data_IF_207468794263
#
_entry.id   IF_207468794263
#
_cell.length_a   1.000
_cell.length_b   1.000
_cell.length_c   1.000
_cell.angle_alpha   90.00
_cell.angle_beta   90.00
_cell.angle_gamma   90.00
#
_symmetry.space_group_name_H-M   'P 1'
#
loop_
_entity.id
_entity.type
_entity.pdbx_description
1 polymer ?
#
# COMPACT_ATOMS: atom_id res chain seq x y z
N UNK A 1 -11.19 -21.27 8.91
CA UNK A 1 -11.99 -20.75 10.55
C UNK A 1 -11.28 -21.55 11.10
N UNK A 2 -12.33 -22.73 11.76
CA UNK A 2 -11.80 -23.61 12.89
C UNK A 2 -10.09 -23.47 13.13
N UNK A 3 -9.80 -24.12 12.31
CA UNK A 3 -7.90 -24.63 12.33
C UNK A 3 -7.61 -23.22 12.78
N UNK A 4 -7.65 -21.96 12.61
CA UNK A 4 -6.88 -20.65 12.75
C UNK A 4 -8.01 -19.69 14.01
N UNK A 5 -8.72 -20.04 14.66
CA UNK A 5 -9.60 -19.70 15.55
C UNK A 5 -10.37 -18.12 15.06
N UNK A 6 -10.48 -18.19 13.21
CA UNK A 6 -10.80 -16.77 12.86
C UNK A 6 -12.75 -17.12 13.15
N UNK A 7 -12.89 -16.02 13.93
CA UNK A 7 -14.71 -15.71 14.25
C UNK A 7 -15.49 -15.10 13.10
N UNK A 8 -15.21 -14.52 11.86
CA UNK A 8 -15.78 -13.97 11.18
C UNK A 8 -14.81 -14.06 9.93
N UNK A 9 -15.92 -13.87 8.68
CA UNK A 9 -14.82 -13.92 7.50
C UNK A 9 -16.09 -13.27 6.28
N UNK A 10 -15.70 -12.51 5.68
CA UNK A 10 -16.40 -12.26 4.01
C UNK A 10 -15.31 -12.78 3.00
N UNK A 11 -16.32 -13.24 1.81
CA UNK A 11 -15.38 -13.96 1.13
C UNK A 11 -15.78 -12.95 -0.35
N UNK A 12 -15.62 -12.85 -1.46
CA UNK A 12 -15.85 -12.89 -2.83
C UNK A 12 -14.82 -12.94 -3.67
N UNK A 13 -15.70 -13.96 -4.60
CA UNK A 13 -14.88 -14.39 -6.00
C UNK A 13 -15.30 -13.74 -7.03
N UNK A 14 -14.64 -12.68 -8.07
CA UNK A 14 -15.21 -11.92 -8.85
C UNK A 14 -14.49 -12.74 -10.24
N UNK A 15 -15.08 -13.65 -11.54
CA UNK A 15 -14.83 -13.78 -12.84
C UNK A 15 -15.13 -12.90 -13.89
N UNK A 16 -14.41 -12.93 -15.00
CA UNK A 16 -14.83 -12.12 -16.16
C UNK A 16 -15.46 -10.85 -15.71
N UNK A 17 -14.99 -10.59 -14.76
CA UNK A 17 -15.59 -8.76 -14.31
C UNK A 17 -17.24 -8.73 -13.14
N UNK A 18 -17.94 -10.47 -13.01
CA UNK A 18 -18.86 -10.86 -12.46
C UNK A 18 -18.85 -11.18 -11.26
N UNK A 19 -19.34 -10.48 -10.67
CA UNK A 19 -19.44 -11.53 -8.80
C UNK A 19 -19.70 -12.87 -8.88
N UNK A 20 -19.10 -13.99 -8.86
CA UNK A 20 -19.61 -15.46 -8.91
C UNK A 20 -19.97 -16.03 -7.85
N UNK A 21 -19.72 -15.57 -6.68
CA UNK A 21 -19.60 -15.62 -4.93
C UNK A 21 -19.58 -14.68 -4.32
N UNK A 22 -20.69 -14.24 -3.57
CA UNK A 22 -20.21 -13.38 -2.50
C UNK A 22 -20.99 -14.36 -1.04
N UNK A 23 -20.39 -14.41 -0.28
CA UNK A 23 -20.44 -15.46 1.19
C UNK A 23 -20.14 -14.84 2.10
N UNK A 24 -20.92 -14.98 3.58
CA UNK A 24 -20.39 -14.18 4.77
C UNK A 24 -20.62 -15.35 5.60
N UNK A 25 -19.47 -16.12 6.46
CA UNK A 25 -18.80 -16.66 7.70
C UNK A 25 -19.30 -16.10 9.37
N UNK A 26 -19.84 -16.59 10.37
CA UNK A 26 -19.48 -16.57 11.57
C UNK A 26 -19.34 -15.25 12.10
N UNK A 27 -19.20 -14.74 13.05
CA UNK A 27 -19.08 -13.63 14.07
C UNK A 27 -18.30 -11.82 13.96
N UNK A 28 -19.04 -10.83 13.49
CA UNK A 28 -18.25 -10.15 13.35
C UNK A 28 -17.67 -9.17 14.90
N UNK A 29 -18.63 -9.84 15.35
CA UNK A 29 -18.15 -9.13 17.07
C UNK A 29 -19.05 -10.29 17.96
N UNK A 30 -17.56 -10.78 18.94
CA UNK A 30 -18.05 -11.59 19.33
C UNK A 30 -19.33 -11.06 20.98
N UNK A 31 -18.88 -10.41 21.78
CA UNK A 31 -19.66 -9.75 22.93
C UNK A 31 -21.09 -9.33 22.51
N UNK A 32 -21.20 -9.02 21.85
CA UNK A 32 -22.64 -9.16 21.27
C UNK A 32 -23.36 -10.18 20.06
N UNK A 33 -22.71 -11.01 19.75
CA UNK A 33 -22.88 -12.31 19.21
C UNK A 33 -23.28 -12.05 17.40
N UNK A 34 -22.72 -10.66 17.32
CA UNK A 34 -23.23 -9.83 15.66
C UNK A 34 -22.50 -10.72 14.76
N UNK A 35 -23.70 -11.29 13.56
CA UNK A 35 -22.59 -12.17 12.71
C UNK A 35 -22.45 -11.36 11.74
N UNK A 36 -21.47 -11.79 10.46
CA UNK A 36 -20.84 -11.01 9.58
C UNK A 36 -22.21 -10.92 8.51
N UNK A 37 -21.98 -9.94 8.15
CA UNK A 37 -22.99 -9.55 6.72
C UNK A 37 -22.19 -8.94 5.57
N UNK A 38 -22.75 -8.88 4.22
CA UNK A 38 -22.21 -8.21 3.23
C UNK A 38 -21.62 -6.76 3.53
N UNK A 39 -22.79 -5.86 4.48
CA UNK A 39 -22.25 -4.42 5.16
C UNK A 39 -21.28 -4.39 6.32
N UNK A 40 -20.33 -5.90 6.87
CA UNK A 40 -19.70 -5.40 7.80
C UNK A 40 -18.21 -5.14 7.40
N UNK A 41 -17.93 -4.45 8.31
CA UNK A 41 -16.69 -3.65 7.76
C UNK A 41 -15.67 -3.91 8.59
N UNK A 42 -14.43 -4.43 7.48
CA UNK A 42 -13.29 -4.83 8.20
C UNK A 42 -11.96 -4.10 7.94
N UNK A 43 -11.29 -3.82 8.64
CA UNK A 43 -9.57 -3.60 8.61
C UNK A 43 -9.01 -4.39 7.40
N UNK A 44 -8.49 -3.65 6.62
CA UNK A 44 -8.18 -4.25 5.32
C UNK A 44 -6.24 -3.76 5.26
N UNK A 45 -5.76 -2.49 6.21
CA UNK A 45 -4.93 -2.77 6.62
C UNK A 45 -3.85 -1.93 5.27
N UNK A 46 -2.70 -2.64 5.01
CA UNK A 46 -2.02 -2.16 4.03
C UNK A 46 -2.57 -2.48 2.61
N UNK A 47 -3.73 -2.90 2.18
CA UNK A 47 -4.29 -2.74 0.73
C UNK A 47 -4.47 -1.62 1.07
N UNK A 48 -5.21 -0.60 1.71
CA UNK A 48 -5.33 0.84 1.47
C UNK A 48 -4.23 1.34 0.32
N UNK A 49 -2.79 0.95 0.38
CA UNK A 49 -1.81 1.43 -0.10
C UNK A 49 -2.41 1.07 -1.71
N UNK A 50 -3.05 0.21 -2.38
CA UNK A 50 -4.08 0.33 -3.73
C UNK A 50 -4.63 0.91 -3.78
N UNK A 51 -5.32 1.80 -3.20
CA UNK A 51 -6.11 2.84 -3.13
C UNK A 51 -5.30 3.73 -3.12
N UNK A 52 -4.38 4.02 -2.55
CA UNK A 52 -3.22 5.66 -2.21
C UNK A 52 -2.48 5.40 -3.75
N UNK A 53 -2.14 4.42 -4.50
CA UNK A 53 -1.59 4.12 -5.37
C UNK A 53 -2.63 4.44 -6.82
N UNK A 54 -4.24 4.10 -6.54
CA UNK A 54 -4.79 4.72 -7.19
C UNK A 54 -5.30 6.50 -7.95
N UNK A 55 -5.08 6.48 -6.12
CA UNK A 55 -5.00 7.91 -6.26
C UNK A 55 -3.49 9.07 -7.41
N UNK A 56 -2.61 8.32 -6.85
CA UNK A 56 -1.31 8.99 -7.68
C UNK A 56 -1.44 8.95 -9.01
N UNK A 57 -1.93 7.53 -9.89
CA UNK A 57 -2.19 7.25 -11.00
C UNK A 57 -3.71 8.39 -11.73
N UNK A 58 -4.21 8.94 -10.85
CA UNK A 58 -5.15 9.55 -11.11
C UNK A 58 -4.33 10.73 -11.44
N UNK A 59 -3.82 11.77 -10.52
CA UNK A 59 -3.33 12.36 -10.21
C UNK A 59 -2.10 13.24 -11.96
N UNK A 60 -1.44 11.76 -11.85
CA UNK A 60 -0.76 11.47 -12.79
C UNK A 60 -1.45 11.40 -14.53
N UNK A 61 -2.49 11.00 -14.51
CA UNK A 61 -3.60 11.19 -15.90
C UNK A 61 -4.16 12.47 -16.06
N UNK A 62 -4.64 13.18 -15.04
CA UNK A 62 -4.94 14.39 -14.69
C UNK A 62 -3.60 15.63 -14.81
N UNK A 63 -2.73 15.29 -15.28
CA UNK A 63 -1.66 15.92 -15.68
C UNK A 63 -0.58 16.88 -14.35
N UNK A 64 -1.56 16.60 -12.89
CA UNK A 64 -0.95 17.26 -11.73
C UNK A 64 0.49 16.61 -11.40
N UNK A 65 0.58 15.74 -11.70
CA UNK A 65 1.86 15.39 -11.35
C UNK A 65 2.53 14.27 -12.36
N UNK A 66 3.78 13.60 -12.02
CA UNK A 66 4.25 12.74 -13.31
C UNK A 66 5.35 12.11 -11.86
N UNK A 67 5.59 10.57 -13.05
CA UNK A 67 6.25 9.64 -11.81
C UNK A 67 8.14 9.79 -11.67
N UNK A 68 8.23 10.53 -12.37
CA UNK A 68 9.62 10.86 -12.55
C UNK A 68 9.85 12.48 -12.21
N UNK A 69 8.57 13.22 -11.50
CA UNK A 69 9.01 14.26 -10.96
C UNK A 69 9.27 14.40 -9.91
N UNK A 70 10.91 15.18 -9.39
CA UNK A 70 11.22 15.13 -7.97
C UNK A 70 10.34 15.23 -6.90
N UNK A 71 10.52 15.06 -5.62
CA UNK A 71 9.63 14.86 -4.68
C UNK A 71 9.94 16.92 -4.28
N UNK A 72 10.28 17.06 -4.06
CA UNK A 72 10.83 18.56 -3.60
C UNK A 72 9.81 19.64 -4.63
N UNK A 73 9.36 19.38 -5.46
CA UNK A 73 8.27 19.82 -6.45
C UNK A 73 7.06 19.89 -5.59
N UNK A 74 6.80 19.20 -4.61
CA UNK A 74 5.03 19.21 -3.74
C UNK A 74 5.58 19.64 -2.41
N UNK A 75 6.94 19.52 -1.85
CA UNK A 75 7.25 19.48 -0.67
C UNK A 75 7.97 21.17 -0.47
N UNK A 76 7.55 21.62 0.77
CA UNK A 76 8.02 22.65 0.92
C UNK A 76 9.61 22.31 2.03
N UNK A 77 10.67 22.62 1.39
CA UNK A 77 11.81 22.47 2.02
C UNK A 77 12.72 21.30 2.31
N UNK A 78 13.01 20.44 0.74
CA UNK A 78 13.82 18.82 1.21
C UNK A 78 15.12 19.02 1.59
N UNK A 79 15.21 18.09 2.61
CA UNK A 79 16.99 17.78 2.52
C UNK A 79 17.52 17.65 1.16
N UNK A 80 19.20 17.69 0.98
CA UNK A 80 19.71 17.71 -0.18
C UNK A 80 19.86 16.09 -0.35
N UNK A 81 19.59 14.94 0.66
CA UNK A 81 19.61 13.46 0.37
C UNK A 81 18.37 12.88 -0.60
N UNK A 82 17.37 14.27 -0.35
CA UNK A 82 16.13 14.05 -1.08
C UNK A 82 16.06 14.02 -2.37
N UNK A 83 16.61 15.24 -3.14
CA UNK A 83 16.74 15.46 -4.38
C UNK A 83 16.78 14.44 -5.03
N UNK A 84 17.28 13.37 -5.17
CA UNK A 84 17.22 12.31 -6.20
C UNK A 84 15.61 11.37 -6.18
N UNK A 85 15.18 11.33 -5.40
CA UNK A 85 13.75 11.11 -5.02
C UNK A 85 12.67 11.58 -6.10
N UNK A 86 12.10 10.78 -6.43
CA UNK A 86 10.64 10.46 -7.25
C UNK A 86 9.47 10.44 -6.84
N UNK A 87 8.40 10.23 -7.30
CA UNK A 87 7.00 9.94 -6.48
C UNK A 87 7.30 8.76 -6.94
N UNK A 88 7.57 7.95 -8.13
CA UNK A 88 7.64 6.87 -8.60
C UNK A 88 8.47 5.71 -7.74
N UNK A 89 9.60 6.23 -6.87
CA UNK A 89 10.58 5.45 -5.72
C UNK A 89 9.77 5.20 -4.29
N UNK A 90 8.68 6.27 -4.28
CA UNK A 90 7.28 5.81 -3.03
C UNK A 90 6.58 4.47 -3.33
N UNK A 91 6.49 4.38 -4.37
CA UNK A 91 5.10 3.51 -5.13
C UNK A 91 5.40 2.04 -4.85
N UNK A 92 7.03 2.53 -5.41
CA UNK A 92 7.70 0.92 -5.26
C UNK A 92 8.34 0.46 -4.39
N UNK A 93 8.58 1.31 -2.91
CA UNK A 93 9.13 0.98 -1.88
C UNK A 93 10.62 0.62 -2.09
N UNK A 94 11.10 1.63 -2.99
CA UNK A 94 12.78 2.08 -3.60
C UNK A 94 12.81 3.60 -3.65
N UNK A 95 12.35 4.05 -2.08
CA UNK A 95 12.56 5.58 -1.72
C UNK A 95 14.41 5.24 -1.22
N UNK A 96 14.39 4.56 -0.02
CA UNK A 96 15.32 4.62 0.92
C UNK A 96 14.51 4.69 2.25
N UNK A 97 13.61 5.71 2.26
CA UNK A 97 13.09 6.56 3.32
C UNK A 97 12.89 4.93 4.50
N UNK A 98 13.42 5.67 6.02
CA UNK A 98 13.22 5.05 7.04
C UNK A 98 12.09 4.96 7.69
N UNK A 99 11.09 3.97 8.30
CA UNK A 99 10.24 3.44 8.78
C UNK A 99 9.80 4.84 10.16
N UNK A 100 9.07 5.93 9.97
CA UNK A 100 8.32 7.27 11.23
C UNK A 100 8.62 5.53 12.14
N UNK A 101 9.45 5.82 13.26
CA UNK A 101 9.31 6.04 15.21
C UNK A 101 8.91 6.59 16.00
N UNK A 102 8.38 7.76 15.88
CA UNK A 102 7.94 8.69 16.26
C UNK A 102 6.25 8.58 16.96
N UNK A 103 5.63 9.38 17.91
CA UNK A 103 4.44 9.86 17.82
C UNK A 103 3.69 9.37 16.98
N UNK A 104 3.10 8.34 17.81
CA UNK A 104 1.71 7.69 16.84
C UNK A 104 0.07 8.53 16.28
N UNK A 105 0.13 9.61 17.44
CA UNK A 105 -0.47 10.51 17.12
C UNK A 105 -0.37 12.08 16.33
N UNK A 106 1.13 11.96 16.12
CA UNK A 106 1.69 12.62 15.38
C UNK A 106 0.79 13.20 13.77
N UNK A 107 0.15 14.64 13.64
CA UNK A 107 -0.28 14.66 12.12
C UNK A 107 0.50 14.70 10.99
N UNK A 108 0.06 14.32 9.84
CA UNK A 108 1.18 13.82 8.42
C UNK A 108 2.18 15.11 8.03
N UNK A 109 2.24 16.22 8.65
CA UNK A 109 2.68 17.27 8.42
C UNK A 109 3.78 17.05 9.28
N UNK A 110 3.94 16.88 10.45
CA UNK A 110 4.77 16.53 11.85
C UNK A 110 5.57 15.28 10.97
N UNK A 111 5.08 13.90 10.70
CA UNK A 111 5.99 13.00 10.50
C UNK A 111 6.24 13.03 9.59
N UNK A 112 6.07 14.01 8.20
CA UNK A 112 6.67 14.31 7.03
C UNK A 112 7.84 14.90 7.78
N UNK A 113 7.79 15.74 8.37
CA UNK A 113 9.19 16.89 8.85
C UNK A 113 9.97 16.25 9.62
N UNK A 114 9.81 14.94 10.38
CA UNK A 114 10.75 14.30 11.01
C UNK A 114 11.74 13.26 10.27
N UNK A 115 10.46 12.88 8.99
CA UNK A 115 11.64 12.18 8.02
C UNK A 115 12.03 12.67 7.34
N UNK A 116 12.09 14.11 6.96
CA UNK A 116 13.35 15.30 6.62
C UNK A 116 14.54 15.14 7.21
N UNK A 117 14.20 15.34 8.63
CA UNK A 117 15.75 14.77 9.68
C UNK A 117 16.46 13.42 9.58
N UNK A 118 15.93 12.44 8.60
CA UNK A 118 16.16 11.21 8.71
C UNK A 118 17.29 10.91 7.47
N UNK A 119 18.36 10.08 7.75
CA UNK A 119 18.93 9.92 6.88
C UNK A 119 18.34 8.78 5.75
N UNK A 120 18.53 8.76 4.25
CA UNK A 120 18.30 7.28 3.89
C UNK A 120 19.02 6.33 3.67
N UNK A 121 18.39 5.07 3.87
CA UNK A 121 18.91 3.85 4.44
C UNK A 121 19.79 3.54 3.10
N UNK A 122 19.49 3.86 1.83
CA UNK A 122 19.84 3.80 0.59
C UNK A 122 19.68 4.34 -0.74
N UNK A 123 20.80 4.78 -2.06
CA UNK A 123 20.15 5.49 -3.04
C UNK A 123 18.90 4.79 -3.35
N UNK A 124 17.58 6.33 -3.68
CA UNK A 124 16.82 5.80 -4.27
C UNK A 124 16.73 5.21 -5.48
N UNK A 125 16.04 3.90 -5.89
CA UNK A 125 15.43 3.30 -7.21
C UNK A 125 16.66 2.10 -7.26
N UNK A 126 17.81 2.16 -5.92
CA UNK A 126 18.82 1.29 -6.22
C UNK A 126 18.46 -0.12 -5.38
N UNK A 127 17.79 0.20 -4.39
CA UNK A 127 17.32 -1.05 -3.20
C UNK A 127 15.34 -1.16 -3.27
N UNK A 128 14.94 -2.21 -2.80
CA UNK A 128 13.11 -2.33 -2.40
C UNK A 128 13.03 -2.86 -0.97
N UNK A 129 12.73 -1.68 -0.18
CA UNK A 129 12.51 -2.28 0.94
C UNK A 129 10.87 -1.35 1.63
N UNK A 130 9.98 -2.31 2.13
CA UNK A 130 8.70 -1.59 2.41
C UNK A 130 8.94 -0.72 3.56
N UNK A 131 8.37 0.23 3.64
CA UNK A 131 8.05 1.21 4.72
C UNK A 131 6.83 1.51 4.58
N UNK A 132 6.01 2.16 5.43
CA UNK A 132 4.88 2.98 5.40
C UNK A 132 5.19 4.05 5.09
N UNK A 133 6.51 5.01 5.39
CA UNK A 133 7.16 6.20 4.95
C UNK A 133 6.76 6.68 3.66
N UNK A 134 6.94 5.42 2.69
CA UNK A 134 6.79 6.18 1.21
C UNK A 134 5.23 6.36 0.94
N UNK A 135 4.09 5.52 1.55
CA UNK A 135 3.22 6.10 1.43
C UNK A 135 2.68 6.58 2.23
N UNK A 136 3.15 7.39 3.41
CA UNK A 136 2.91 9.11 4.36
C UNK A 136 3.03 9.84 3.32
N UNK A 137 4.46 10.02 2.61
CA UNK A 137 4.99 10.95 1.63
C UNK A 137 4.38 10.71 0.36
N UNK A 138 3.72 9.65 0.00
CA UNK A 138 3.26 9.88 -1.33
C UNK A 138 1.23 10.41 -1.05
N UNK A 139 0.96 10.30 0.00
CA UNK A 139 -0.50 10.59 0.61
C UNK A 139 -0.25 12.47 0.77
N UNK A 140 0.82 12.90 1.44
CA UNK A 140 1.05 14.36 2.23
C UNK A 140 1.16 15.18 0.78
N UNK A 141 2.03 14.82 -0.42
CA UNK A 141 2.33 15.29 -1.64
C UNK A 141 0.56 15.02 -2.61
N UNK A 142 -0.32 14.55 -2.48
CA UNK A 142 -1.67 14.19 -2.58
C UNK A 142 -1.97 15.31 -1.89
N UNK A 143 -2.23 15.73 -0.88
CA UNK A 143 -2.72 16.76 0.19
C UNK A 143 -2.24 18.19 -0.33
N UNK A 144 -1.39 18.21 -0.47
CA UNK A 144 -0.56 19.38 -1.18
C UNK A 144 -1.06 19.57 -2.89
N UNK A 145 -1.16 18.99 -3.45
CA UNK A 145 -1.68 18.82 -4.71
C UNK A 145 -3.60 19.31 -4.77
N UNK A 146 -4.03 18.28 -4.23
CA UNK A 146 -5.78 18.58 -3.88
C UNK A 146 -6.18 19.88 -2.89
N UNK A 147 -5.14 20.13 -2.24
CA UNK A 147 -5.43 21.24 -1.30
C UNK A 147 -6.61 20.45 -0.01
N UNK A 148 -6.76 19.64 0.17
CA UNK A 148 -7.70 18.52 1.01
C UNK A 148 -6.30 17.70 2.00
N UNK A 149 -7.61 17.34 2.79
CA UNK A 149 -7.44 15.74 3.46
C UNK A 149 -7.24 14.42 3.36
N UNK A 150 -5.79 13.73 3.05
CA UNK A 150 -6.64 12.76 2.27
C UNK A 150 -7.60 12.06 2.17
N UNK A 151 -8.14 11.80 3.59
CA UNK A 151 -9.64 11.08 3.38
C UNK A 151 -10.51 11.36 2.73
N UNK A 152 -10.66 12.81 2.60
CA UNK A 152 -11.38 13.69 2.00
C UNK A 152 -10.81 13.11 -0.17
N UNK A 153 -10.30 13.44 -0.07
CA UNK A 153 -9.29 13.34 -1.37
C UNK A 153 -9.94 12.15 -2.05
N UNK A 154 -9.57 10.90 -1.25
CA UNK A 154 -9.77 9.35 -1.63
C UNK A 154 -11.37 9.12 -1.48
N UNK A 155 -12.19 9.82 -0.75
CA UNK A 155 -13.35 9.87 -0.99
C UNK A 155 -14.07 10.01 -2.10
N UNK A 156 -13.95 11.29 -2.34
CA UNK A 156 -14.05 11.77 -3.69
C UNK A 156 -13.60 11.74 -5.05
N UNK A 157 -12.41 11.10 -5.14
CA UNK A 157 -11.97 10.86 -6.28
C UNK A 157 -11.57 9.50 -6.48
N UNK A 158 -12.16 8.25 -5.46
CA UNK A 158 -11.91 7.31 -5.74
C UNK A 158 -13.34 6.37 -5.23
N UNK A 159 -14.07 6.28 -3.98
CA UNK A 159 -14.79 5.98 -3.50
C UNK A 159 -16.22 6.25 -4.12
N UNK A 160 -16.48 7.62 -4.24
CA UNK A 160 -17.39 8.07 -4.61
C UNK A 160 -17.81 7.95 -6.04
N UNK A 161 -16.77 7.76 -7.12
CA UNK A 161 -16.97 7.47 -8.36
C UNK A 161 -17.28 5.84 -8.44
N UNK A 162 -16.63 5.21 -7.22
CA UNK A 162 -16.70 3.74 -7.57
C UNK A 162 -18.23 2.96 -7.11
N UNK A 163 -18.93 4.21 -6.33
CA UNK A 163 -19.70 3.79 -5.60
C UNK A 163 -20.06 3.00 -4.22
N UNK A 164 -18.34 3.59 -3.96
CA UNK A 164 -18.43 3.00 -2.70
C UNK A 164 -18.54 3.25 -1.41
N UNK A 165 -19.80 3.55 -0.78
CA UNK A 165 -20.15 4.33 0.15
C UNK A 165 -20.33 3.67 1.49
N UNK A 166 -20.19 2.45 1.44
CA UNK A 166 -19.72 1.80 2.42
C UNK A 166 -18.62 1.83 3.67
N UNK A 167 -18.42 1.70 4.84
CA UNK A 167 -17.01 2.01 4.68
C UNK A 167 -16.33 3.31 5.39
N UNK A 168 -15.27 3.46 5.92
CA UNK A 168 -15.10 5.11 6.36
C UNK A 168 -13.35 4.88 7.06
N UNK A 169 -12.72 5.85 7.62
CA UNK A 169 -11.09 5.83 8.38
C UNK A 169 -11.85 5.59 10.09
N UNK A 170 -10.77 4.61 10.10
CA UNK A 170 -11.25 4.13 11.88
C UNK A 170 -10.09 4.96 12.77
N UNK A 171 -10.71 6.07 12.72
CA UNK A 171 -9.25 7.55 13.26
C UNK A 171 -9.28 7.67 14.61
N UNK A 172 -8.34 7.05 14.76
CA UNK A 172 -7.96 7.38 16.61
C UNK A 172 -7.06 8.65 16.42
N UNK A 173 -7.93 9.61 16.92
CA UNK A 173 -6.98 10.80 16.96
C UNK A 173 -7.13 11.81 18.68
N UNK A 174 -6.11 12.23 19.36
CA UNK A 174 -5.89 12.45 20.45
C UNK A 174 -6.83 14.20 20.77
N UNK A 175 -7.64 14.28 21.67
CA UNK A 175 -8.30 15.98 22.08
C UNK A 175 -8.00 16.46 23.23
N UNK A 176 -7.20 16.91 23.80
CA UNK A 176 -6.28 17.22 25.22
C UNK A 176 -5.97 15.38 25.63
N UNK A 177 -6.73 15.03 27.11
CA UNK A 177 -6.54 14.02 27.52
C UNK A 177 -7.11 12.94 26.68
N UNK A 178 -8.01 12.70 26.19
CA UNK A 178 -9.28 11.70 25.17
C UNK A 178 -8.61 11.47 24.17
N UNK A 179 -8.56 10.06 23.73
CA UNK A 179 -9.07 9.40 22.56
C UNK A 179 -10.47 9.67 21.93
N UNK A 180 -10.80 9.87 20.49
CA UNK A 180 -11.80 10.06 19.74
C UNK A 180 -11.01 8.84 18.70
N UNK A 181 -12.30 8.34 18.48
CA UNK A 181 -12.72 7.65 17.34
C UNK A 181 -13.66 7.95 16.58
N UNK A 182 -13.83 7.70 15.31
CA UNK A 182 -14.99 7.57 14.06
C UNK A 182 -15.89 6.75 14.45
N UNK A 183 -17.27 6.89 14.30
CA UNK A 183 -18.23 6.18 14.16
C UNK A 183 -18.33 5.33 13.40
N UNK A 184 -17.93 3.84 13.13
CA UNK A 184 -18.09 3.64 11.58
C UNK A 184 -19.12 1.83 12.08
N UNK A 185 -20.29 2.00 11.17
CA UNK A 185 -21.40 1.25 11.33
C UNK A 185 -21.14 -0.34 10.61
N UNK A 186 -21.35 -0.67 11.60
CA UNK A 186 -21.19 -2.13 10.98
C UNK A 186 -19.52 -3.14 11.18
N UNK A 187 -18.86 -2.17 12.03
CA UNK A 187 -17.35 -2.52 11.82
C UNK A 187 -17.24 -3.74 12.54
N UNK A 188 -16.41 -4.67 12.07
CA UNK A 188 -15.87 -5.57 13.09
C UNK A 188 -14.65 -5.33 14.19
N UNK A 189 -15.18 -6.36 15.04
CA UNK A 189 -13.92 -6.59 16.18
C UNK A 189 -12.58 -7.32 15.39
N UNK A 190 -11.70 -6.72 15.43
CA UNK A 190 -10.73 -7.47 15.34
C UNK A 190 -10.13 -8.32 16.51
N UNK A 191 -10.00 -10.04 16.43
CA UNK A 191 -9.27 -10.36 17.42
C UNK A 191 -8.09 -11.09 17.47
N UNK A 192 -7.35 -11.17 18.22
CA UNK A 192 -6.36 -11.85 18.23
C UNK A 192 -5.74 -12.89 19.16
N UNK A 193 -5.54 -13.97 18.69
CA UNK A 193 -5.02 -14.92 19.25
C UNK A 193 -3.92 -14.76 20.58
N UNK A 194 -4.45 -14.74 21.67
CA UNK A 194 -3.02 -14.13 22.61
C UNK A 194 -3.47 -15.64 23.77
N UNK A 195 -2.43 -16.99 23.67
CA UNK A 195 -1.86 -18.05 24.29
C UNK A 195 -3.76 -18.68 24.40
N UNK A 196 -3.76 -19.20 22.64
CA UNK A 196 -5.22 -19.56 22.83
C UNK A 196 -6.58 -19.31 23.60
N UNK A 197 -6.34 -17.42 23.49
CA UNK A 197 -7.54 -17.25 23.85
C UNK A 197 -7.62 -15.91 23.04
N UNK A 198 -9.02 -15.68 22.50
CA UNK A 198 -9.24 -14.79 21.62
C UNK A 198 -9.30 -13.45 22.67
N UNK A 199 -8.15 -12.48 21.96
CA UNK A 199 -8.51 -10.98 22.92
C UNK A 199 -8.97 -9.76 21.68
N UNK A 200 -10.42 -9.25 21.91
CA UNK A 200 -10.20 -8.39 21.46
C UNK A 200 -8.69 -7.10 21.07
N UNK A 201 -8.61 -7.45 20.15
CA UNK A 201 -7.32 -6.42 19.55
C UNK A 201 -7.86 -4.95 18.39
N UNK A 202 -7.28 -4.00 19.32
CA UNK A 202 -7.27 -2.38 18.67
C UNK A 202 -6.40 -2.47 17.51
N UNK A 203 -6.57 -2.72 16.58
CA UNK A 203 -5.64 -1.73 15.32
C UNK A 203 -5.43 -0.33 15.05
N UNK A 204 -4.38 -0.25 16.13
CA UNK A 204 -4.41 1.63 15.97
C UNK A 204 -3.86 2.01 14.70
N UNK A 205 -4.29 2.61 13.91
CA UNK A 205 -3.71 3.09 12.97
C UNK A 205 -3.77 4.48 13.08
N UNK A 206 -2.05 5.27 13.05
CA UNK A 206 -2.18 6.54 13.50
C UNK A 206 -2.63 7.89 12.50
N UNK A 207 -2.83 8.93 12.92
CA UNK A 207 -3.08 9.83 11.82
C UNK A 207 -2.44 10.09 10.78
N UNK A 208 -1.42 9.94 10.46
CA UNK A 208 -0.50 9.48 9.20
C UNK A 208 -0.58 8.85 8.06
N UNK A 209 -0.89 7.40 9.03
CA UNK A 209 -0.79 6.16 7.80
C UNK A 209 -2.26 5.75 7.23
N UNK A 210 -3.23 7.03 7.22
CA UNK A 210 -4.18 6.58 6.33
C UNK A 210 -3.72 6.09 4.78
N UNK A 211 -2.82 6.09 4.17
CA UNK A 211 -2.69 5.65 3.00
C UNK A 211 -1.72 4.04 2.96
N UNK A 212 -1.56 3.99 4.08
CA UNK A 212 -1.15 2.60 4.44
C UNK A 212 -1.96 1.25 5.30
N UNK A 213 -3.21 1.97 5.70
CA UNK A 213 -4.29 1.35 6.76
C UNK A 213 -5.11 1.87 7.02
N UNK A 214 -6.36 1.13 6.62
CA UNK A 214 -7.85 1.34 7.30
C UNK A 214 -8.41 0.37 7.07
N UNK A 215 -10.12 0.55 7.44
CA UNK A 215 -11.42 -0.09 7.33
C UNK A 215 -12.25 0.83 6.11
N UNK A 216 -12.50 -0.23 4.92
CA UNK A 216 -13.06 -0.40 3.71
C UNK A 216 -14.75 -1.12 3.15
N UNK A 217 -15.03 -0.87 2.87
CA UNK A 217 -16.41 -1.32 2.37
C UNK A 217 -15.50 -2.31 1.74
N UNK A 218 -16.56 -3.57 1.26
CA UNK A 218 -15.96 -5.01 0.51
C UNK A 218 -15.73 -4.81 -0.65
N UNK A 219 -14.61 -4.69 -1.16
CA UNK A 219 -13.54 -4.27 -2.28
C UNK A 219 -14.35 -5.05 -3.63
N UNK A 220 -15.39 -6.02 -3.53
CA UNK A 220 -16.02 -6.46 -4.67
C UNK A 220 -16.69 -5.37 -5.67
N UNK A 221 -16.66 -3.93 -5.30
CA UNK A 221 -17.41 -2.98 -6.21
C UNK A 221 -15.86 -1.95 -7.02
N UNK A 222 -14.41 -2.32 -6.13
CA UNK A 222 -13.83 -1.48 -6.48
C UNK A 222 -12.82 -2.73 -7.64
N UNK A 223 -12.83 -4.32 -7.45
CA UNK A 223 -12.56 -5.13 -9.14
C UNK A 223 -13.75 -5.40 -9.81
N UNK A 224 -14.86 -4.82 -10.12
CA UNK A 224 -16.16 -4.79 -10.94
C UNK A 224 -16.24 -3.64 -11.55
N UNK A 225 -15.73 -2.14 -10.53
CA UNK A 225 -15.64 -1.03 -11.59
C UNK A 225 -14.96 -0.95 -13.03
N UNK A 226 -15.45 0.41 -12.98
CA UNK A 226 -14.55 1.01 -14.30
C UNK A 226 -13.07 1.46 -14.21
N UNK A 227 -12.91 1.72 -13.08
CA UNK A 227 -11.35 1.56 -12.41
C UNK A 227 -10.81 0.87 -12.38
N UNK A 228 -11.57 -0.64 -11.70
CA UNK A 228 -11.21 -2.01 -11.44
C UNK A 228 -9.97 -2.73 -13.42
N UNK A 229 -10.37 -1.80 -14.26
CA UNK A 229 -9.52 -1.89 -15.05
C UNK A 229 -7.95 -1.59 -15.45
N UNK A 230 -7.36 -1.55 -14.64
CA UNK A 230 -6.05 -1.69 -14.49
C UNK A 230 -5.78 -3.38 -14.74
N UNK A 231 -5.97 -3.16 -15.53
CA UNK A 231 -5.48 -5.17 -16.16
C UNK A 231 -3.81 -5.34 -15.92
N UNK A 232 -3.79 -5.80 -15.00
CA UNK A 232 -2.35 -6.70 -14.94
C UNK A 232 -2.47 -7.53 -15.59
N UNK A 233 -1.91 -7.49 -17.16
CA UNK A 233 -1.03 -8.08 -17.87
C UNK A 233 -0.70 -9.02 -17.78
N UNK A 234 -0.99 -10.52 -17.42
CA UNK A 234 -0.71 -11.80 -17.46
C UNK A 234 -0.76 -12.26 -18.42
N UNK A 235 0.60 -12.06 -19.10
CA UNK A 235 0.86 -12.17 -20.28
C UNK A 235 2.53 -12.38 -20.78
N UNK A 236 3.16 -13.50 -20.31
CA UNK A 236 4.62 -14.05 -20.38
C UNK A 236 5.17 -12.92 -21.00
N UNK A 237 6.07 -12.60 -19.92
CA UNK A 237 7.27 -11.83 -20.07
C UNK A 237 9.00 -12.15 -18.87
N UNK A 238 9.62 -12.01 -18.71
CA UNK A 238 10.69 -12.11 -17.46
C UNK A 238 10.98 -11.02 -17.67
N UNK A 239 10.74 -10.34 -16.41
CA UNK A 239 11.43 -9.20 -15.71
C UNK A 239 11.87 -7.93 -16.15
N UNK A 240 12.20 -6.79 -15.74
CA UNK A 240 11.69 -6.57 -14.30
C UNK A 240 9.92 -5.61 -14.94
N UNK A 241 9.07 -5.13 -13.65
CA UNK A 241 7.75 -4.79 -13.72
C UNK A 241 7.47 -3.58 -14.74
N UNK A 242 7.70 -3.65 -15.83
CA UNK A 242 7.16 -1.98 -16.63
C UNK A 242 5.55 -2.65 -17.02
N UNK A 243 4.58 -2.45 -15.96
CA UNK A 243 3.32 -2.64 -15.92
C UNK A 243 2.63 -1.42 -17.40
N UNK A 244 2.04 -2.04 -18.44
CA UNK A 244 1.77 -1.52 -19.57
C UNK A 244 0.31 -1.50 -19.08
N UNK A 245 -0.01 0.00 -18.57
CA UNK A 245 -1.29 0.37 -18.13
C UNK A 245 -2.18 0.50 -19.65
N UNK A 246 -3.04 0.16 -20.12
CA UNK A 246 -4.01 0.66 -21.09
C UNK A 246 -5.33 1.03 -20.31
N UNK A 247 -5.24 2.31 -20.29
CA UNK A 247 -6.17 2.81 -19.35
C UNK A 247 -7.19 3.39 -20.96
N UNK A 248 -8.36 3.11 -20.95
CA UNK A 248 -9.27 3.41 -21.81
C UNK A 248 -9.94 4.59 -21.48
N UNK A 249 -10.03 5.58 -22.81
CA UNK A 249 -10.37 7.29 -22.22
C UNK A 249 -12.18 7.23 -21.96
N UNK A 250 -12.38 7.84 -20.79
CA UNK A 250 -13.63 8.38 -20.71
C UNK A 250 -13.67 9.14 -21.96
N UNK A 251 -15.21 9.09 -22.76
CA UNK A 251 -15.47 9.31 -24.02
C UNK A 251 -15.36 10.25 -24.46
N UNK A 252 -14.25 10.47 -25.37
CA UNK A 252 -14.28 11.95 -26.10
C UNK A 252 -12.88 12.49 -26.57
N UNK A 253 -11.75 11.96 -26.71
CA UNK A 253 -10.40 11.98 -27.58
C UNK A 253 -9.79 10.64 -27.75
N UNK A 254 -9.30 10.40 -28.63
CA UNK A 254 -8.86 9.53 -29.72
C UNK A 254 -7.39 10.58 -29.51
N UNK A 255 -6.22 10.00 -28.98
CA UNK A 255 -4.58 10.56 -29.08
C UNK A 255 -4.33 9.26 -27.72
N UNK A 256 -3.40 8.42 -29.01
CA UNK A 256 -2.03 7.43 -28.69
C UNK A 256 -1.55 7.74 -28.46
N UNK A 257 -0.77 7.55 -27.29
CA UNK A 257 0.61 7.91 -26.39
C UNK A 257 1.09 6.71 -26.76
N UNK A 258 2.57 6.74 -27.88
CA UNK A 258 3.23 6.07 -27.99
C UNK A 258 4.82 6.63 -27.30
N UNK A 259 5.27 5.80 -26.43
CA UNK A 259 6.74 6.28 -25.67
C UNK A 259 7.97 5.18 -26.09
N UNK A 260 9.10 6.20 -27.19
CA UNK A 260 10.03 5.63 -27.71
C UNK A 260 10.72 4.36 -26.89
N UNK A 261 10.98 2.81 -27.49
CA UNK A 261 11.92 2.08 -27.08
C UNK A 261 13.01 2.94 -27.20
N UNK A 262 14.24 3.38 -25.89
CA UNK A 262 15.18 3.60 -26.02
C UNK A 262 16.35 2.06 -26.51
N UNK A 263 17.28 1.88 -27.15
CA UNK A 263 17.99 1.15 -27.50
C UNK A 263 18.83 0.81 -26.74
N UNK A 264 19.13 -0.74 -25.96
CA UNK A 264 20.18 -1.43 -25.75
C UNK A 264 20.49 -2.43 -26.86
N UNK A 265 22.19 -1.99 -27.03
CA UNK A 265 22.65 -2.89 -28.41
C UNK A 265 23.31 -3.87 -28.07
N UNK A 266 23.07 -5.27 -28.14
CA UNK A 266 23.67 -6.28 -27.93
C UNK A 266 24.99 -6.86 -28.27
N UNK A 267 26.07 -6.61 -27.35
CA UNK A 267 27.06 -7.38 -27.91
C UNK A 267 27.21 -8.78 -28.16
N UNK A 268 27.55 -9.27 -28.99
CA UNK A 268 27.99 -10.51 -29.47
C UNK A 268 28.82 -11.50 -28.59
N UNK A 269 28.68 -12.82 -28.70
CA UNK A 269 29.24 -13.92 -27.53
C UNK A 269 30.48 -13.50 -28.66
N UNK A 270 31.76 -14.25 -28.18
CA UNK A 270 32.64 -15.34 -28.54
C UNK A 270 32.35 -16.70 -27.41
N UNK A 271 33.09 -17.95 -28.61
CA UNK A 271 32.70 -19.31 -28.11
C UNK A 271 33.30 -19.70 -27.04
N UNK A 272 32.83 -21.21 -26.61
CA UNK A 272 33.31 -22.24 -26.24
C UNK A 272 34.69 -22.31 -25.80
N UNK A 273 34.72 -22.53 -24.31
CA UNK A 273 36.34 -23.80 -24.50
C UNK A 273 36.12 -24.24 -22.72
N UNK A 274 35.81 -25.86 -22.55
CA UNK A 274 35.76 -26.82 -21.98
C UNK A 274 36.14 -26.72 -20.15
N UNK A 275 35.40 -28.55 -20.08
CA UNK A 275 35.37 -28.42 -18.47
C UNK A 275 36.63 -29.49 -18.21
N UNK A 276 37.17 -28.89 -16.77
CA UNK A 276 37.61 -29.36 -16.03
C UNK A 276 37.72 -29.05 -14.44
N UNK A 277 37.34 -30.57 -14.26
CA UNK A 277 37.30 -30.79 -12.32
C UNK A 277 38.29 -30.40 -11.31
N UNK A 278 38.05 -29.87 -10.36
CA UNK A 278 38.60 -29.85 -9.18
C UNK A 278 38.31 -29.39 -8.30
N UNK A 279 38.10 -30.41 -6.94
CA UNK A 279 37.83 -30.48 -5.13
C UNK A 279 38.78 -29.61 -4.98
N UNK A 280 38.14 -29.34 -3.69
CA UNK A 280 39.16 -28.51 -2.17
C UNK A 280 38.58 -26.89 -1.99
N UNK A 281 38.70 -26.39 -1.05
CA UNK A 281 38.34 -27.14 0.32
C UNK A 281 38.35 -25.48 0.98
N UNK A 282 37.48 -25.43 1.54
CA UNK A 282 37.66 -24.41 2.86
C UNK A 282 36.80 -24.87 4.54
N UNK A 283 37.80 -25.36 5.52
CA UNK A 283 37.27 -25.10 6.44
C UNK A 283 36.94 -23.64 7.65
N UNK A 284 36.21 -24.42 8.24
CA UNK A 284 35.92 -24.26 9.86
C UNK A 284 36.33 -22.77 10.36
N UNK A 285 35.56 -21.99 10.99
CA UNK A 285 35.78 -21.56 12.45
C UNK A 285 34.34 -20.31 12.65
N UNK A 286 33.26 -20.91 13.22
CA UNK A 286 33.27 -20.41 14.70
C UNK A 286 33.11 -19.27 15.02
N UNK A 287 31.76 -19.23 15.73
CA UNK A 287 31.66 -19.56 16.74
C UNK A 287 29.92 -19.30 17.24
N UNK A 288 28.69 -19.95 17.50
CA UNK A 288 27.67 -19.56 18.01
C UNK A 288 27.45 -19.62 19.96
N UNK A 289 26.61 -18.80 20.53
CA UNK A 289 26.26 -19.60 21.42
C UNK A 289 24.64 -19.35 21.31
N UNK A 290 24.68 -20.63 22.23
CA UNK A 290 22.89 -20.84 22.47
C UNK A 290 22.75 -20.49 23.97
N UNK A 291 21.25 -20.46 24.03
CA UNK A 291 20.43 -20.15 25.05
C UNK A 291 21.06 -21.06 26.39
N UNK A 292 20.79 -20.23 27.76
CA UNK A 292 20.88 -21.20 28.71
C UNK A 292 19.29 -20.54 29.56
N UNK A 293 18.52 -21.48 29.84
CA UNK A 293 17.72 -21.27 30.60
C UNK A 293 18.01 -21.57 32.51
N UNK A 294 17.40 -20.87 32.88
CA UNK A 294 16.99 -20.78 34.56
C UNK A 294 15.92 -19.96 34.83
#
# INVERSE_FOLDING_TARGET
MKALGIPGLAVAVIKNGKRVKVSTYGTANLEWNRPVTIHTNFQIASCTKLLTSTLVLKAVYAGKLRFEDPIGKYLDSIPTSWQALRVQHLLSHTSGLREFRGDTYASTATVVRALQDSTLEYVPGTSQHYAQADFMLAGHILEKIYGKPFPQILREEVLLPLHMTDGAYDMERRVGSIMRTDLIPQKATTYYDWEKQLRAYKFIYPQYSYTAGDTLPPLTTWQTGPLGWIRMCSSRLPLPILCCIRVAPLAGSRRLLVLPAGACRRSRRPSRMRATAAARAWGTSGVFPRKATR
#
